data_IF_272071168906
#
_entry.id   IF_272071168906
#
_cell.length_a   1.000
_cell.length_b   1.000
_cell.length_c   1.000
_cell.angle_alpha   90.00
_cell.angle_beta   90.00
_cell.angle_gamma   90.00
#
_symmetry.space_group_name_H-M   'P 1'
#
loop_
_entity.id
_entity.type
_entity.pdbx_description
1 polymer ?
#
# COMPACT_ATOMS: atom_id res chain seq x y z
N UNK A 1 24.70 7.67 -18.84
CA UNK A 1 25.04 6.27 -19.45
C UNK A 1 24.42 5.70 -20.14
N UNK A 2 25.18 4.59 -21.00
CA UNK A 2 24.43 3.86 -21.91
C UNK A 2 23.79 2.80 -21.18
N UNK A 3 22.52 2.49 -22.30
CA UNK A 3 21.55 1.27 -21.79
C UNK A 3 21.03 1.18 -23.31
N UNK A 4 20.92 -0.48 -23.11
CA UNK A 4 20.85 -0.63 -24.21
C UNK A 4 19.20 -1.64 -24.05
N UNK A 5 18.68 -1.32 -24.84
CA UNK A 5 16.78 -2.12 -24.86
C UNK A 5 17.49 -3.60 -25.08
N UNK A 6 16.60 -4.23 -24.51
CA UNK A 6 16.41 -5.66 -24.80
C UNK A 6 15.68 -6.39 -25.29
N UNK A 7 14.65 -5.34 -25.65
CA UNK A 7 13.64 -6.34 -26.86
C UNK A 7 14.01 -5.66 -28.36
N UNK A 8 14.73 -4.53 -28.69
CA UNK A 8 15.59 -3.94 -30.07
C UNK A 8 16.88 -3.93 -29.89
N UNK A 9 17.53 -3.56 -28.86
CA UNK A 9 18.87 -3.67 -29.21
C UNK A 9 19.49 -2.36 -29.33
N UNK A 10 18.58 -1.11 -29.40
CA UNK A 10 19.34 -0.16 -29.67
C UNK A 10 19.75 0.51 -28.30
N UNK A 11 20.72 1.60 -28.44
CA UNK A 11 21.58 2.17 -27.15
C UNK A 11 21.16 3.46 -26.93
N UNK A 12 20.78 3.67 -25.92
CA UNK A 12 20.35 5.22 -25.10
C UNK A 12 21.43 6.07 -24.38
N UNK A 13 21.94 7.39 -24.63
CA UNK A 13 23.19 7.43 -23.50
C UNK A 13 22.05 8.58 -22.53
N UNK A 14 20.97 8.47 -22.59
CA UNK A 14 20.20 9.22 -21.54
C UNK A 14 19.07 7.56 -21.06
N UNK A 15 19.37 8.60 -19.12
CA UNK A 15 18.33 7.49 -18.18
C UNK A 15 16.76 7.14 -18.54
N UNK A 16 16.27 8.55 -18.52
CA UNK A 16 14.65 8.96 -18.89
C UNK A 16 14.24 7.36 -19.81
N UNK A 17 14.62 7.14 -20.84
CA UNK A 17 14.19 5.99 -21.78
C UNK A 17 13.52 4.50 -20.96
N UNK A 18 14.28 4.86 -19.31
CA UNK A 18 14.26 3.34 -18.69
C UNK A 18 13.01 3.48 -17.83
N UNK A 19 12.44 4.41 -17.70
CA UNK A 19 11.45 5.24 -16.81
C UNK A 19 10.51 5.16 -17.88
N UNK A 20 10.46 6.11 -18.94
CA UNK A 20 9.29 6.19 -20.26
C UNK A 20 9.20 4.78 -20.75
N UNK A 21 9.99 4.13 -20.80
CA UNK A 21 10.34 2.76 -21.96
C UNK A 21 10.87 2.83 -23.12
N UNK A 22 11.21 2.15 -23.94
CA UNK A 22 12.00 2.40 -25.53
C UNK A 22 11.17 2.48 -26.43
N UNK A 23 11.27 3.96 -26.90
CA UNK A 23 10.70 5.18 -27.55
C UNK A 23 10.11 4.14 -29.39
N UNK A 24 11.04 3.34 -29.79
CA UNK A 24 10.94 2.38 -31.01
C UNK A 24 9.79 1.25 -30.88
N UNK A 25 9.57 0.51 -29.53
CA UNK A 25 9.26 -0.62 -29.64
C UNK A 25 8.29 -1.00 -28.17
N UNK A 26 8.29 0.04 -27.03
CA UNK A 26 7.64 0.28 -26.32
C UNK A 26 8.18 -0.83 -24.83
N UNK A 27 9.42 -1.39 -24.96
CA UNK A 27 10.04 -2.19 -24.24
C UNK A 27 10.47 -1.42 -23.20
N UNK A 28 10.16 -1.75 -21.72
CA UNK A 28 10.61 -1.61 -20.70
C UNK A 28 11.98 -2.39 -19.89
N UNK A 29 12.54 -3.36 -20.37
CA UNK A 29 13.81 -4.08 -20.31
C UNK A 29 14.87 -3.55 -20.59
N UNK A 30 16.16 -2.77 -20.09
CA UNK A 30 17.34 -2.47 -20.53
C UNK A 30 18.34 -3.41 -19.63
N UNK A 31 19.77 -3.69 -20.60
CA UNK A 31 20.66 -3.59 -19.64
C UNK A 31 21.73 -2.48 -19.64
N UNK A 32 22.17 -2.27 -18.74
CA UNK A 32 23.44 -1.47 -18.35
C UNK A 32 24.59 -2.02 -18.77
N UNK A 33 25.45 -1.33 -19.90
CA UNK A 33 26.85 -1.52 -20.00
C UNK A 33 27.70 -0.76 -21.22
N UNK A 34 28.91 -0.51 -20.89
CA UNK A 34 30.02 0.15 -21.79
C UNK A 34 30.17 -0.88 -22.71
N UNK A 35 29.88 -1.59 -23.16
CA UNK A 35 29.63 -2.03 -24.49
C UNK A 35 28.45 -3.14 -25.34
N UNK A 36 28.18 -2.89 -26.36
CA UNK A 36 26.76 -3.09 -26.54
C UNK A 36 26.94 -4.83 -26.55
N UNK A 37 25.80 -5.61 -26.05
CA UNK A 37 25.48 -7.17 -26.17
C UNK A 37 25.09 -7.73 -27.44
N UNK A 38 25.64 -9.03 -27.62
CA UNK A 38 25.31 -9.55 -28.91
C UNK A 38 24.18 -10.00 -28.85
N UNK A 39 23.59 -10.26 -29.88
CA UNK A 39 22.01 -11.11 -30.14
C UNK A 39 21.47 -12.05 -29.12
N UNK A 40 22.37 -12.89 -29.62
CA UNK A 40 22.37 -14.12 -28.84
C UNK A 40 22.26 -13.85 -27.12
N UNK A 41 23.09 -13.12 -26.71
CA UNK A 41 23.26 -12.83 -25.22
C UNK A 41 22.19 -12.18 -24.53
N UNK A 42 21.25 -11.21 -25.82
CA UNK A 42 20.13 -10.73 -25.57
C UNK A 42 18.97 -11.38 -25.22
N UNK A 43 19.17 -12.06 -26.15
CA UNK A 43 18.18 -13.32 -26.17
C UNK A 43 17.98 -14.28 -24.99
N UNK A 44 18.71 -14.46 -24.64
CA UNK A 44 19.24 -15.63 -23.22
C UNK A 44 19.02 -14.61 -22.05
N UNK A 45 19.27 -13.80 -21.97
CA UNK A 45 18.90 -12.60 -21.10
C UNK A 45 17.51 -12.35 -20.69
N UNK A 46 16.88 -11.86 -21.75
CA UNK A 46 15.62 -11.80 -21.98
C UNK A 46 14.60 -13.16 -21.51
N UNK A 47 14.79 -14.40 -22.03
CA UNK A 47 14.48 -15.49 -21.45
C UNK A 47 14.47 -16.04 -20.14
N UNK A 48 15.58 -15.68 -19.64
CA UNK A 48 16.05 -15.58 -17.87
C UNK A 48 14.63 -14.91 -17.04
N UNK A 49 14.87 -13.81 -17.90
CA UNK A 49 13.74 -13.05 -17.39
C UNK A 49 12.50 -13.16 -17.37
N UNK A 50 11.70 -14.06 -18.76
CA UNK A 50 11.15 -14.32 -19.08
C UNK A 50 10.66 -15.41 -18.14
N UNK A 51 11.24 -16.13 -18.17
CA UNK A 51 11.37 -17.26 -17.05
C UNK A 51 11.12 -17.02 -15.36
N UNK A 52 12.00 -15.80 -14.62
CA UNK A 52 11.36 -15.52 -13.43
C UNK A 52 10.24 -14.91 -13.33
N UNK A 53 10.05 -13.88 -14.19
CA UNK A 53 8.87 -13.61 -14.47
C UNK A 53 7.54 -14.26 -14.82
N UNK A 54 7.80 -15.32 -15.41
CA UNK A 54 6.54 -16.39 -15.51
C UNK A 54 5.93 -17.17 -14.44
N UNK A 55 5.80 -16.78 -12.95
CA UNK A 55 4.96 -17.12 -12.15
C UNK A 55 4.25 -17.57 -12.61
N UNK A 56 4.39 -19.76 -13.49
CA UNK A 56 3.36 -20.56 -13.85
C UNK A 56 1.79 -20.86 -12.68
N UNK A 57 1.33 -19.33 -12.56
CA UNK A 57 0.02 -19.46 -11.52
C UNK A 57 -0.88 -20.38 -12.53
N UNK A 58 -1.06 -21.72 -12.21
CA UNK A 58 -2.36 -22.03 -12.88
C UNK A 58 -3.67 -21.15 -12.09
N UNK A 59 -4.60 -21.36 -12.76
CA UNK A 59 -5.80 -20.52 -12.46
C UNK A 59 -6.38 -20.82 -11.26
N UNK A 60 -6.68 -22.02 -10.97
CA UNK A 60 -7.04 -22.42 -9.55
C UNK A 60 -6.10 -22.04 -8.43
N UNK A 61 -4.86 -21.60 -8.66
CA UNK A 61 -3.81 -21.63 -7.94
C UNK A 61 -4.16 -20.00 -7.61
N UNK A 62 -4.31 -18.95 -8.88
CA UNK A 62 -4.66 -17.72 -8.43
C UNK A 62 -6.01 -17.47 -7.81
N UNK A 63 -7.15 -17.96 -8.09
CA UNK A 63 -8.41 -17.34 -7.60
C UNK A 63 -8.18 -18.17 -5.66
N UNK A 64 -7.75 -19.11 -5.71
CA UNK A 64 -7.39 -19.36 -3.91
C UNK A 64 -6.50 -18.46 -3.37
N UNK A 65 -5.03 -17.99 -4.26
CA UNK A 65 -4.73 -16.78 -3.00
C UNK A 65 -5.50 -16.14 -3.14
N UNK A 66 -6.38 -15.44 -4.30
CA UNK A 66 -7.21 -13.98 -3.97
C UNK A 66 -8.32 -14.25 -3.11
N UNK A 67 -8.71 -15.78 -3.26
CA UNK A 67 -9.74 -15.81 -1.69
C UNK A 67 -8.96 -15.74 -0.77
N UNK A 68 -8.20 -16.28 -0.08
CA UNK A 68 -7.23 -16.36 0.88
C UNK A 68 -6.74 -14.72 1.43
N UNK A 69 -6.32 -13.70 0.49
CA UNK A 69 -6.29 -12.73 0.45
C UNK A 69 -7.18 -11.75 0.95
N UNK A 70 -8.82 -12.04 0.50
CA UNK A 70 -9.82 -11.61 0.58
C UNK A 70 -10.37 -12.03 2.15
N UNK A 71 -10.28 -13.50 2.56
CA UNK A 71 -10.29 -14.12 4.12
C UNK A 71 -9.28 -13.25 4.86
N UNK A 72 -8.43 -13.10 4.89
CA UNK A 72 -7.48 -12.52 5.97
C UNK A 72 -7.72 -11.06 5.77
N UNK A 73 -8.36 -10.44 4.80
CA UNK A 73 -8.55 -8.78 4.79
C UNK A 73 -9.47 -8.30 5.90
N UNK A 74 -10.48 -9.59 5.67
CA UNK A 74 -12.05 -9.59 6.73
C UNK A 74 -11.47 -10.16 8.07
N UNK A 75 -10.66 -11.09 8.13
CA UNK A 75 -10.11 -11.15 9.78
C UNK A 75 -9.25 -10.05 10.13
N UNK A 76 -8.38 -9.66 9.68
CA UNK A 76 -8.20 -8.44 10.17
C UNK A 76 -9.17 -7.48 10.28
N UNK A 77 -9.90 -7.28 9.43
CA UNK A 77 -10.87 -6.11 9.52
C UNK A 77 -11.77 -6.24 10.83
N UNK A 78 -12.10 -7.58 11.55
CA UNK A 78 -13.18 -8.39 12.13
C UNK A 78 -12.12 -7.86 13.45
N UNK A 79 -10.66 -8.20 13.55
CA UNK A 79 -9.34 -7.63 14.61
C UNK A 79 -9.43 -6.54 15.18
N UNK A 80 -9.59 -5.49 13.93
CA UNK A 80 -9.54 -4.04 14.33
C UNK A 80 -10.48 -3.38 15.06
N UNK A 81 -11.71 -4.45 14.48
CA UNK A 81 -12.70 -3.57 15.06
C UNK A 81 -13.34 -4.36 16.74
N UNK A 82 -12.35 -5.52 17.05
CA UNK A 82 -12.27 -5.57 18.29
C UNK A 82 -11.49 -5.24 19.39
N UNK A 83 -10.60 -4.37 18.46
CA UNK A 83 -9.52 -3.50 19.03
C UNK A 83 -10.16 -2.40 19.54
N UNK A 84 -10.89 -1.60 18.57
CA UNK A 84 -11.61 -0.78 18.81
C UNK A 84 -13.00 -1.05 20.53
N UNK A 85 -13.18 -1.67 20.05
CA UNK A 85 -13.89 -2.06 21.16
C UNK A 85 -12.92 -2.04 22.63
N UNK A 86 -11.98 -2.35 22.92
CA UNK A 86 -11.17 -2.55 23.83
C UNK A 86 -10.41 -1.40 24.40
N UNK A 87 -9.62 -0.05 23.32
CA UNK A 87 -9.38 1.16 24.04
C UNK A 87 -10.10 1.94 24.32
N UNK A 88 -10.12 2.14 25.65
CA UNK A 88 -11.12 2.85 26.28
C UNK A 88 -11.16 4.55 26.23
N UNK A 89 -12.17 4.96 25.98
CA UNK A 89 -12.28 6.39 24.90
C UNK A 89 -11.59 7.95 26.11
N UNK A 90 -11.64 7.08 27.50
CA UNK A 90 -10.55 7.92 28.32
C UNK A 90 -10.36 7.25 29.32
N UNK A 91 -8.50 7.57 29.22
CA UNK A 91 -7.62 6.46 30.23
C UNK A 91 -6.85 7.94 31.05
N UNK A 92 -6.79 7.08 32.57
CA UNK A 92 -6.45 8.44 33.82
C UNK A 92 -4.42 7.76 33.82
N UNK A 93 -3.86 8.64 33.22
CA UNK A 93 -2.43 8.66 33.89
C UNK A 93 -2.13 8.81 35.17
N UNK A 94 -2.36 10.03 35.80
CA UNK A 94 -2.38 10.38 36.72
C UNK A 94 -3.04 11.36 37.91
N UNK A 95 -2.70 11.62 38.70
CA UNK A 95 -4.25 12.40 39.12
C UNK A 95 -4.19 13.97 38.84
N UNK A 96 -5.34 14.00 38.14
CA UNK A 96 -6.09 15.44 37.18
C UNK A 96 -5.41 15.19 35.76
N UNK A 97 -4.36 14.33 35.17
CA UNK A 97 -3.98 14.07 34.22
C UNK A 97 -4.87 12.78 33.76
N UNK A 98 -5.36 13.36 32.28
CA UNK A 98 -6.44 12.28 31.79
C UNK A 98 -6.34 12.72 29.74
N UNK A 99 -5.79 11.31 29.62
CA UNK A 99 -5.64 11.35 27.85
C UNK A 99 -7.30 10.95 27.55
N UNK A 100 -7.76 11.70 26.20
CA UNK A 100 -8.78 10.99 26.03
C UNK A 100 -8.62 11.15 24.41
N UNK A 101 -9.41 9.42 23.81
CA UNK A 101 -9.47 9.53 22.70
C UNK A 101 -10.35 10.51 22.19
N UNK A 102 -10.07 10.92 21.38
CA UNK A 102 -10.87 11.93 20.79
C UNK A 102 -12.21 11.18 19.33
N UNK A 103 -11.32 10.34 19.17
CA UNK A 103 -11.84 9.46 17.77
C UNK A 103 -13.09 8.74 18.18
N UNK A 104 -12.63 7.89 19.08
CA UNK A 104 -13.58 6.89 19.50
C UNK A 104 -15.01 7.01 20.22
N UNK A 105 -14.68 8.09 21.46
CA UNK A 105 -15.52 9.29 22.15
C UNK A 105 -16.97 9.55 21.29
N UNK A 106 -16.89 9.85 19.98
CA UNK A 106 -17.17 10.63 18.74
C UNK A 106 -18.26 10.13 18.13
N UNK A 107 -17.37 8.99 17.58
CA UNK A 107 -18.56 7.74 17.39
C UNK A 107 -20.10 7.11 17.90
N UNK A 108 -19.56 6.85 19.30
CA UNK A 108 -20.48 6.08 20.22
C UNK A 108 -21.46 7.94 20.55
N UNK A 109 -21.00 8.83 20.55
CA UNK A 109 -22.56 9.96 21.07
C UNK A 109 -22.91 10.27 22.10
N UNK A 110 -21.99 10.90 23.22
CA UNK A 110 -22.01 11.58 24.44
C UNK A 110 -22.42 12.75 24.63
N UNK A 111 -22.74 13.33 26.25
CA UNK A 111 -22.82 14.91 26.17
C UNK A 111 -22.73 15.81 27.22
N UNK A 112 -22.47 17.07 26.95
CA UNK A 112 -21.88 18.38 27.47
C UNK A 112 -22.48 18.55 28.76
N UNK A 113 -21.87 18.75 30.06
CA UNK A 113 -22.81 20.27 30.62
C UNK A 113 -21.36 20.60 31.09
N UNK A 114 -21.33 21.77 32.18
CA UNK A 114 -20.19 21.75 33.24
C UNK A 114 -20.46 22.95 34.12
N UNK A 115 -20.61 22.30 35.36
CA UNK A 115 -20.84 22.63 36.46
C UNK A 115 -19.70 22.54 37.28
N UNK A 116 -19.59 23.85 38.52
CA UNK A 116 -18.72 23.80 39.85
C UNK A 116 -17.66 23.63 39.67
N UNK A 117 -16.77 23.61 37.93
CA UNK A 117 -15.53 23.83 37.63
C UNK A 117 -15.24 22.31 37.36
N UNK A 118 -16.40 21.32 36.61
CA UNK A 118 -16.18 19.80 36.38
C UNK A 118 -17.04 20.10 34.95
N UNK A 119 -15.79 19.99 33.80
CA UNK A 119 -16.17 19.56 32.54
C UNK A 119 -16.73 17.67 32.27
N UNK A 120 -17.91 17.95 31.65
CA UNK A 120 -18.98 16.52 30.65
C UNK A 120 -18.61 17.03 29.40
N UNK A 121 -19.03 16.08 28.71
CA UNK A 121 -18.74 15.98 27.15
C UNK A 121 -19.72 15.52 25.85
N UNK A 122 -20.05 16.73 25.15
CA UNK A 122 -21.32 16.48 24.11
C UNK A 122 -20.72 16.25 22.50
N UNK A 123 -21.15 15.01 21.74
CA UNK A 123 -20.59 14.78 20.77
C UNK A 123 -21.81 14.07 19.91
N UNK A 124 -22.91 14.95 20.10
CA UNK A 124 -24.30 14.06 19.77
C UNK A 124 -24.39 13.88 18.38
N UNK A 125 -23.81 14.36 17.40
CA UNK A 125 -23.29 14.21 15.97
C UNK A 125 -22.17 14.78 15.17
N UNK A 126 -21.22 15.04 15.95
CA UNK A 126 -20.07 15.95 15.19
C UNK A 126 -18.98 15.23 13.77
N UNK A 127 -19.98 13.79 14.08
CA UNK A 127 -19.50 13.46 12.25
C UNK A 127 -20.44 13.55 11.46
N UNK A 128 -21.90 13.69 11.57
CA UNK A 128 -22.68 13.35 10.58
C UNK A 128 -22.67 14.45 9.17
N UNK A 129 -21.94 15.38 8.88
CA UNK A 129 -21.54 15.85 8.05
C UNK A 129 -20.10 17.07 7.99
N UNK A 130 -20.06 16.80 6.79
CA UNK A 130 -20.51 17.83 5.60
C UNK A 130 -18.83 16.45 4.35
N UNK A 131 -19.71 16.44 3.38
CA UNK A 131 -20.65 17.29 2.37
C UNK A 131 -19.89 18.21 1.48
#
# INVERSE_FOLDING_TARGET
MPHQCLKCGKIYKDSRYVLDGCPECGGKSFYYTKKPLDEEKRKEILKEMEHEGAIEVEGEKLENILLEIKRKKEEARKEAEKMKERVESIDVKDMGEYEINVMRLLEEGVIIVHKEGAYFIYLPSLFKWKK
#
